data_IF_500184759538
#
_entry.id   IF_500184759538
#
_cell.length_a   1.000
_cell.length_b   1.000
_cell.length_c   1.000
_cell.angle_alpha   90.00
_cell.angle_beta   90.00
_cell.angle_gamma   90.00
#
_symmetry.space_group_name_H-M   'P 1'
#
loop_
_entity.id
_entity.type
_entity.pdbx_description
1 polymer ?
#
# COMPACT_ATOMS: atom_id res chain seq x y z
N UNK A 1 65.09 -47.18 -51.04
CA UNK A 1 63.99 -46.02 -51.21
C UNK A 1 62.97 -46.85 -50.71
N UNK A 2 62.42 -46.35 -49.76
CA UNK A 2 61.09 -46.59 -48.96
C UNK A 2 60.26 -45.38 -48.61
N UNK A 3 59.10 -45.44 -48.80
CA UNK A 3 58.20 -43.96 -48.78
C UNK A 3 57.22 -44.22 -47.90
N UNK A 4 57.21 -43.14 -47.46
CA UNK A 4 56.22 -43.12 -45.95
C UNK A 4 54.42 -43.33 -46.41
N UNK A 5 53.57 -43.77 -45.38
CA UNK A 5 52.47 -43.32 -45.50
C UNK A 5 51.76 -43.62 -44.18
N UNK A 6 51.88 -42.32 -43.45
CA UNK A 6 50.92 -41.91 -42.53
C UNK A 6 50.07 -42.67 -41.13
N UNK A 7 50.26 -42.11 -40.33
CA UNK A 7 49.42 -42.50 -38.88
C UNK A 7 48.35 -41.60 -38.75
N UNK A 8 47.43 -42.22 -38.58
CA UNK A 8 46.25 -41.09 -38.18
C UNK A 8 46.03 -41.51 -36.56
N UNK A 9 46.07 -40.24 -35.68
CA UNK A 9 45.42 -40.53 -34.43
C UNK A 9 44.07 -39.81 -34.43
N UNK A 10 43.56 -40.09 -33.58
CA UNK A 10 41.96 -39.94 -33.19
C UNK A 10 42.21 -39.41 -31.65
N UNK A 11 42.27 -38.17 -31.43
CA UNK A 11 42.52 -37.95 -29.95
C UNK A 11 40.49 -37.56 -29.47
N UNK A 12 39.64 -38.01 -28.60
CA UNK A 12 38.69 -37.57 -28.61
C UNK A 12 38.41 -36.81 -27.14
N UNK A 13 38.53 -35.48 -27.32
CA UNK A 13 38.10 -34.87 -25.64
C UNK A 13 37.10 -34.72 -25.86
N UNK A 14 36.94 -34.09 -24.35
CA UNK A 14 35.34 -34.34 -23.66
C UNK A 14 35.39 -33.25 -23.37
N UNK A 15 34.83 -32.28 -23.76
CA UNK A 15 34.19 -31.46 -22.92
C UNK A 15 32.68 -30.91 -22.11
N UNK A 16 33.33 -30.56 -20.89
CA UNK A 16 31.99 -30.20 -19.59
C UNK A 16 31.82 -29.14 -20.20
N UNK A 17 30.60 -29.00 -20.14
CA UNK A 17 29.61 -27.13 -20.52
C UNK A 17 29.70 -26.79 -18.63
N UNK A 18 30.64 -26.15 -18.22
CA UNK A 18 29.82 -25.42 -17.64
C UNK A 18 28.76 -24.51 -17.94
N UNK A 19 27.16 -24.12 -16.89
CA UNK A 19 26.63 -22.78 -17.27
C UNK A 19 26.83 -21.46 -16.69
N UNK A 20 27.49 -20.90 -17.03
CA UNK A 20 27.78 -19.48 -16.25
C UNK A 20 27.03 -18.73 -16.52
N UNK A 21 25.77 -18.30 -15.63
CA UNK A 21 24.54 -17.14 -16.19
C UNK A 21 25.52 -15.69 -16.69
N UNK A 22 25.57 -15.71 -17.76
CA UNK A 22 25.69 -13.89 -17.96
C UNK A 22 24.68 -13.13 -17.55
N UNK A 23 25.96 -12.39 -16.38
CA UNK A 23 25.53 -10.89 -15.66
C UNK A 23 25.86 -10.11 -16.77
N UNK A 24 25.02 -9.19 -17.32
CA UNK A 24 25.80 -8.33 -18.61
C UNK A 24 26.54 -7.25 -17.88
N UNK A 25 27.59 -7.37 -17.63
CA UNK A 25 28.36 -5.96 -16.86
C UNK A 25 28.77 -4.99 -17.48
N UNK A 26 27.71 -4.24 -18.62
CA UNK A 26 27.79 -3.30 -19.57
C UNK A 26 26.18 -2.64 -19.49
N UNK A 27 25.62 -2.39 -18.15
CA UNK A 27 24.00 -1.73 -18.19
C UNK A 27 24.19 -0.62 -16.86
N UNK A 28 24.93 0.68 -17.02
CA UNK A 28 24.91 1.28 -15.91
C UNK A 28 23.57 1.32 -15.09
N UNK A 29 22.45 1.40 -15.81
CA UNK A 29 20.98 1.33 -15.45
C UNK A 29 20.32 0.36 -15.29
N UNK A 30 20.98 -1.00 -14.65
CA UNK A 30 20.39 -2.13 -14.11
C UNK A 30 20.59 -1.39 -12.30
N UNK A 31 19.83 -0.88 -11.63
CA UNK A 31 19.29 -0.20 -10.89
C UNK A 31 19.39 -1.66 -9.48
N UNK A 32 19.94 -1.48 -8.92
CA UNK A 32 20.50 -2.93 -7.86
C UNK A 32 18.82 -2.57 -7.31
N UNK A 33 18.30 -3.52 -6.68
CA UNK A 33 17.26 -3.53 -5.65
C UNK A 33 17.45 -2.70 -4.66
N UNK A 34 16.21 -1.33 -4.10
CA UNK A 34 17.07 -0.99 -3.51
C UNK A 34 16.58 -1.61 -2.30
N UNK A 35 17.49 -2.29 -1.71
CA UNK A 35 17.48 -2.82 -0.10
C UNK A 35 17.89 -1.62 0.99
N UNK A 36 16.70 -1.44 1.70
CA UNK A 36 17.39 -0.21 2.83
C UNK A 36 15.86 -0.44 3.70
N UNK A 37 16.27 0.23 4.77
CA UNK A 37 15.67 0.64 5.99
C UNK A 37 15.55 2.18 6.33
N UNK A 38 14.21 2.74 6.67
CA UNK A 38 14.32 4.26 7.35
C UNK A 38 14.00 4.19 8.82
N UNK A 39 14.55 5.92 8.86
CA UNK A 39 14.21 6.26 9.94
C UNK A 39 12.72 7.10 10.23
N UNK A 40 11.49 6.35 10.24
CA UNK A 40 9.99 7.57 10.45
C UNK A 40 10.13 7.98 11.93
N UNK A 41 9.08 9.10 11.57
CA UNK A 41 9.38 10.07 12.71
C UNK A 41 7.73 10.14 12.68
N UNK A 42 6.89 10.07 14.29
CA UNK A 42 5.47 9.59 14.27
C UNK A 42 5.35 10.88 15.14
N UNK A 43 5.15 12.45 15.72
CA UNK A 43 5.06 13.24 16.30
C UNK A 43 3.53 12.77 17.18
N UNK A 44 3.74 12.99 18.41
CA UNK A 44 2.48 12.95 19.46
C UNK A 44 1.26 14.12 18.45
N UNK A 45 0.32 14.12 18.74
CA UNK A 45 -0.95 14.92 17.98
C UNK A 45 -2.12 14.21 19.43
N UNK A 46 -2.41 14.42 20.61
CA UNK A 46 -3.09 14.28 21.24
C UNK A 46 -3.63 13.07 21.82
N UNK A 47 -4.55 12.72 22.47
CA UNK A 47 -4.95 11.30 22.95
C UNK A 47 -5.52 10.60 21.44
N UNK A 48 -5.00 9.08 21.70
CA UNK A 48 -5.70 8.53 20.39
C UNK A 48 -7.28 8.17 20.61
N UNK A 49 -7.55 7.89 19.72
CA UNK A 49 -9.40 8.03 19.11
C UNK A 49 -9.37 6.45 20.18
N UNK A 50 -8.31 5.67 19.78
CA UNK A 50 -8.22 4.16 20.31
C UNK A 50 -7.02 4.18 21.22
N UNK A 51 -6.93 2.97 21.94
CA UNK A 51 -5.47 2.94 22.81
C UNK A 51 -4.95 1.80 21.88
N UNK A 52 -3.57 2.63 21.38
CA UNK A 52 -2.34 1.78 20.79
C UNK A 52 -1.58 2.37 20.96
N UNK A 53 0.32 1.66 20.95
CA UNK A 53 1.24 1.84 20.68
C UNK A 53 1.42 2.53 19.44
N UNK A 54 2.57 3.84 19.52
CA UNK A 54 3.29 4.01 18.35
C UNK A 54 3.67 2.87 17.68
N UNK A 55 3.81 3.54 16.31
CA UNK A 55 4.83 2.24 15.64
C UNK A 55 6.13 2.67 15.76
N UNK A 56 7.44 1.34 15.39
CA UNK A 56 8.72 1.43 15.77
C UNK A 56 9.30 2.54 14.64
N UNK A 57 9.84 3.11 15.10
CA UNK A 57 10.59 4.38 14.39
C UNK A 57 12.12 3.80 13.49
N UNK A 58 12.86 3.02 14.41
CA UNK A 58 13.72 2.76 13.23
C UNK A 58 13.51 1.45 12.43
N UNK A 59 14.95 1.22 11.55
CA UNK A 59 14.74 0.04 10.85
C UNK A 59 13.73 -0.27 9.85
N UNK A 60 12.62 0.71 9.60
CA UNK A 60 11.33 0.67 8.68
C UNK A 60 11.95 -0.16 7.74
N UNK A 61 11.13 -1.38 7.27
CA UNK A 61 11.77 -1.71 5.69
C UNK A 61 11.13 -0.87 4.47
N UNK A 62 11.85 -0.35 4.19
CA UNK A 62 11.61 0.68 2.58
C UNK A 62 11.65 0.14 1.12
N UNK A 63 11.37 -1.23 0.99
CA UNK A 63 11.47 -1.92 -0.12
C UNK A 63 10.41 -3.44 -0.17
N UNK A 64 9.63 -3.82 -1.14
CA UNK A 64 8.64 -4.85 -1.31
C UNK A 64 7.68 -4.33 -1.27
N UNK A 65 6.88 -5.38 -0.79
CA UNK A 65 5.62 -5.17 -0.48
C UNK A 65 4.58 -5.99 0.51
N UNK A 66 3.59 -5.67 0.70
CA UNK A 66 2.49 -5.78 1.94
C UNK A 66 1.35 -5.96 1.73
N UNK A 67 0.65 -7.31 1.89
CA UNK A 67 -0.69 -7.87 1.53
C UNK A 67 -1.61 -7.68 3.00
N UNK A 68 -2.40 -6.78 2.88
CA UNK A 68 -3.76 -6.94 4.08
C UNK A 68 -5.02 -6.82 3.53
N UNK A 69 -5.44 -7.37 4.12
CA UNK A 69 -7.29 -7.63 3.89
C UNK A 69 -7.92 -6.88 4.87
N UNK A 70 -8.37 -5.57 4.33
CA UNK A 70 -9.69 -5.25 5.21
C UNK A 70 -10.83 -5.37 4.87
N UNK A 71 -11.32 -6.62 5.66
CA UNK A 71 -12.78 -7.39 5.95
C UNK A 71 -14.09 -6.73 6.44
N UNK A 72 -15.15 -6.25 5.11
CA UNK A 72 -16.11 -5.31 5.58
C UNK A 72 -17.13 -6.34 5.40
N UNK A 73 -18.30 -5.65 6.24
CA UNK A 73 -19.68 -6.14 6.31
C UNK A 73 -19.88 -6.75 5.20
N UNK A 74 -19.82 -5.96 3.64
CA UNK A 74 -20.36 -5.92 2.35
C UNK A 74 -18.80 -7.03 1.70
N UNK A 75 -17.94 -7.99 2.20
CA UNK A 75 -16.75 -8.19 1.42
C UNK A 75 -15.28 -7.47 1.83
N UNK A 76 -14.35 -8.91 1.48
CA UNK A 76 -13.39 -8.67 1.46
C UNK A 76 -12.52 -7.41 0.17
N UNK A 77 -11.75 -6.74 0.96
CA UNK A 77 -10.83 -5.96 -0.08
C UNK A 77 -9.63 -5.75 0.57
N UNK A 78 -8.79 -6.92 -0.29
CA UNK A 78 -7.36 -7.14 -0.48
C UNK A 78 -6.57 -6.25 -1.04
N UNK A 79 -5.38 -5.71 -0.46
CA UNK A 79 -4.80 -4.69 -0.48
C UNK A 79 -3.10 -4.75 -0.74
N UNK A 80 -2.63 -4.73 -1.74
CA UNK A 80 -1.23 -4.41 -1.84
C UNK A 80 -0.71 -3.36 -1.38
N UNK A 81 0.13 -2.86 -0.60
CA UNK A 81 0.54 -1.82 -0.10
C UNK A 81 2.18 -1.87 -0.23
N UNK A 82 2.35 -0.69 -0.76
CA UNK A 82 4.15 -0.54 -1.58
C UNK A 82 5.05 0.25 -0.45
N UNK A 83 5.69 -0.39 0.29
CA UNK A 83 7.13 0.15 1.05
C UNK A 83 7.91 0.90 0.40
N UNK A 84 8.29 0.72 -1.07
CA UNK A 84 9.39 1.70 -1.77
C UNK A 84 8.41 3.13 -2.23
N UNK A 85 7.08 2.74 -1.92
CA UNK A 85 6.67 4.31 -2.02
C UNK A 85 6.27 5.07 -0.92
N UNK A 86 6.12 4.30 0.15
CA UNK A 86 5.21 5.29 1.43
C UNK A 86 5.97 4.58 2.57
N UNK A 87 7.54 4.14 2.79
CA UNK A 87 7.59 3.49 4.47
C UNK A 87 7.53 3.43 5.18
N UNK A 88 6.91 5.02 5.97
CA UNK A 88 6.27 4.89 7.30
C UNK A 88 5.35 5.03 7.07
N UNK A 89 4.35 5.17 6.17
CA UNK A 89 2.57 5.05 6.29
C UNK A 89 2.48 3.61 5.78
N UNK A 90 3.28 2.72 5.34
CA UNK A 90 2.37 1.64 4.97
C UNK A 90 3.03 0.93 6.62
N UNK A 91 4.08 1.44 7.45
CA UNK A 91 4.85 1.04 9.13
C UNK A 91 3.54 1.06 9.43
N UNK A 92 3.02 2.43 9.83
CA UNK A 92 1.82 2.87 10.36
C UNK A 92 0.79 1.85 10.16
N UNK A 93 0.19 2.40 9.11
CA UNK A 93 -0.77 1.08 8.69
C UNK A 93 -1.35 -0.28 9.26
N UNK A 94 0.32 -0.86 9.13
CA UNK A 94 0.79 -2.55 9.10
C UNK A 94 0.27 -2.57 11.07
N UNK A 95 1.16 -1.36 11.89
CA UNK A 95 1.33 -1.31 13.34
C UNK A 95 -0.34 -1.37 13.69
N UNK A 96 -0.54 -0.53 13.38
CA UNK A 96 -2.54 -0.01 13.49
C UNK A 96 -3.39 -1.59 13.62
N UNK A 97 -3.16 -2.05 11.98
CA UNK A 97 -3.95 -3.20 11.79
C UNK A 97 -3.51 -3.94 13.16
N UNK A 98 -2.58 -4.89 13.17
CA UNK A 98 -1.91 -5.72 13.90
C UNK A 98 -2.14 -5.59 15.11
N UNK A 99 -2.87 -4.66 15.78
CA UNK A 99 -3.49 -3.75 16.84
C UNK A 99 -4.31 -3.90 17.29
N UNK A 100 -5.43 -4.33 16.54
CA UNK A 100 -6.99 -4.55 16.10
C UNK A 100 -7.23 -2.69 16.05
N UNK A 101 -6.56 -2.14 15.55
CA UNK A 101 -6.95 -0.26 16.19
C UNK A 101 -8.37 -0.44 15.18
N UNK A 102 -8.37 -0.77 13.68
CA UNK A 102 -9.42 -1.22 12.37
C UNK A 102 -10.87 -1.63 12.69
N UNK A 103 -10.51 -2.06 14.19
CA UNK A 103 -12.26 -3.52 14.02
C UNK A 103 -12.79 -2.91 14.59
N UNK A 104 -14.13 -3.34 14.03
CA UNK A 104 -15.03 -2.79 14.02
C UNK A 104 -15.40 -1.13 14.35
N UNK A 105 -14.87 -0.92 13.08
CA UNK A 105 -14.79 0.48 12.77
C UNK A 105 -15.86 0.88 11.40
N UNK A 106 -16.33 2.08 11.38
CA UNK A 106 -17.47 2.42 10.13
C UNK A 106 -16.10 3.28 9.12
N UNK A 107 -16.13 2.86 7.96
CA UNK A 107 -16.23 4.07 6.56
C UNK A 107 -16.59 5.13 6.76
N UNK A 108 -17.08 6.20 7.55
CA UNK A 108 -17.69 6.91 8.30
C UNK A 108 -18.23 8.31 7.18
N UNK A 109 -17.37 8.20 5.70
CA UNK A 109 -17.45 8.87 4.75
C UNK A 109 -17.31 8.42 3.26
N UNK A 110 -17.79 8.45 2.62
CA UNK A 110 -18.85 8.15 0.79
C UNK A 110 -18.82 9.32 -0.11
N UNK A 111 -18.44 9.60 -1.26
CA UNK A 111 -18.06 10.84 -2.12
C UNK A 111 -18.52 10.10 -3.15
N UNK A 112 -19.84 10.50 -4.14
CA UNK A 112 -20.11 9.79 -5.32
C UNK A 112 -20.38 10.73 -6.64
N UNK A 113 -19.75 12.07 -5.85
CA UNK A 113 -19.47 12.72 -7.09
C UNK A 113 -18.27 13.78 -6.81
N UNK A 114 -17.44 13.71 -8.12
CA UNK A 114 -16.10 14.57 -8.40
C UNK A 114 -14.71 13.81 -7.99
N UNK A 115 -14.86 13.28 -6.00
CA UNK A 115 -14.22 12.43 -5.79
C UNK A 115 -14.53 11.31 -5.05
N UNK A 116 -14.02 10.35 -6.40
CA UNK A 116 -15.03 8.92 -5.85
C UNK A 116 -14.17 8.38 -4.66
N UNK A 117 -14.03 8.59 -3.67
CA UNK A 117 -13.35 7.80 -2.44
C UNK A 117 -15.08 7.45 -0.73
N UNK A 118 -14.48 6.33 -1.23
CA UNK A 118 -15.10 5.46 0.45
C UNK A 118 -13.75 6.11 1.87
N UNK A 119 -13.80 6.57 2.70
CA UNK A 119 -12.75 7.00 3.58
C UNK A 119 -12.94 6.27 4.88
N UNK A 120 -12.04 5.76 5.52
CA UNK A 120 -12.26 4.94 6.97
C UNK A 120 -11.16 5.30 7.54
N UNK A 121 -11.16 4.34 8.66
CA UNK A 121 -10.03 4.09 9.60
C UNK A 121 -9.64 5.38 10.67
N UNK A 122 -11.28 5.80 10.87
CA UNK A 122 -11.30 6.82 12.11
C UNK A 122 -12.09 6.19 13.39
N UNK A 123 -11.67 5.72 14.28
CA UNK A 123 -12.43 4.61 15.08
C UNK A 123 -14.17 5.65 16.20
N UNK A 124 -13.68 7.00 16.01
CA UNK A 124 -15.03 7.68 16.42
C UNK A 124 -15.89 7.85 15.47
N UNK A 125 -15.44 7.96 13.93
CA UNK A 125 -16.34 7.83 12.94
C UNK A 125 -16.60 9.39 12.57
N UNK A 126 -16.03 10.31 12.83
CA UNK A 126 -16.23 11.76 13.33
C UNK A 126 -15.63 12.65 12.32
N UNK A 127 -14.79 11.73 11.43
CA UNK A 127 -13.61 12.41 10.46
C UNK A 127 -12.33 12.85 11.27
N UNK A 128 -12.65 13.20 12.51
CA UNK A 128 -11.80 13.91 13.42
C UNK A 128 -10.68 13.25 13.99
N UNK A 129 -10.99 11.61 14.85
CA UNK A 129 -10.36 10.74 15.22
C UNK A 129 -9.47 10.54 14.47
N UNK A 130 -8.12 9.82 15.31
CA UNK A 130 -6.72 9.21 14.88
C UNK A 130 -6.00 8.73 15.82
N UNK A 131 -4.78 8.33 15.50
CA UNK A 131 -4.04 6.78 16.57
C UNK A 131 -3.29 7.58 17.64
N UNK A 132 -3.52 9.48 17.89
CA UNK A 132 -3.03 10.15 18.92
C UNK A 132 -1.25 10.30 18.03
N UNK A 133 -1.26 9.95 16.92
CA UNK A 133 0.30 10.83 16.60
C UNK A 133 -0.09 10.83 14.75
N UNK A 134 0.63 11.88 14.46
CA UNK A 134 0.49 12.22 12.74
C UNK A 134 1.92 11.30 12.11
N UNK A 135 1.79 11.36 10.77
CA UNK A 135 2.60 10.29 9.87
C UNK A 135 3.16 11.65 8.38
N UNK A 136 4.18 11.42 8.05
CA UNK A 136 4.56 12.03 7.02
C UNK A 136 4.09 11.92 5.99
N UNK A 137 3.96 13.02 5.00
CA UNK A 137 3.34 12.87 3.45
C UNK A 137 4.26 12.32 2.88
N UNK A 138 4.81 11.05 1.79
CA UNK A 138 5.26 10.36 0.80
C UNK A 138 4.81 10.68 -0.37
N UNK A 139 4.78 11.72 -0.79
CA UNK A 139 3.69 11.81 -2.25
C UNK A 139 5.22 12.85 -3.35
N UNK A 140 4.40 12.42 -4.24
CA UNK A 140 5.21 12.44 -5.76
C UNK A 140 4.21 13.36 -6.39
N UNK A 141 5.09 14.60 -7.01
CA UNK A 141 3.88 15.95 -7.22
C UNK A 141 3.62 15.09 -8.90
N UNK A 142 3.99 14.15 -9.38
CA UNK A 142 2.95 13.28 -10.66
C UNK A 142 1.88 12.47 -10.37
N UNK A 143 1.69 12.03 -8.73
CA UNK A 143 0.59 11.45 -8.65
C UNK A 143 -0.89 11.10 -8.99
N UNK A 144 -1.53 10.60 -9.35
CA UNK A 144 -2.59 10.06 -9.79
C UNK A 144 -3.38 8.68 -8.77
N UNK A 145 -4.78 8.81 -9.01
CA UNK A 145 -5.64 8.15 -8.13
C UNK A 145 -6.63 7.39 -9.26
N UNK A 146 -6.22 6.55 -9.90
CA UNK A 146 -7.18 6.19 -10.88
C UNK A 146 -8.11 4.82 -9.69
N UNK A 147 -9.23 4.36 -10.35
CA UNK A 147 -9.82 3.56 -9.53
C UNK A 147 -9.00 2.21 -9.14
N UNK A 148 -9.03 1.70 -8.18
CA UNK A 148 -8.38 0.87 -7.08
C UNK A 148 -7.31 1.48 -5.83
N UNK A 149 -7.01 2.73 -6.19
CA UNK A 149 -5.88 3.66 -5.79
C UNK A 149 -6.80 3.35 -3.85
N UNK A 150 -5.39 3.25 -3.38
CA UNK A 150 -5.17 3.19 -1.60
C UNK A 150 -4.61 4.68 -1.10
N UNK A 151 -5.33 5.81 -0.81
CA UNK A 151 -4.58 6.78 -0.07
C UNK A 151 -5.20 7.16 1.18
N UNK A 152 -3.47 8.05 2.04
CA UNK A 152 -3.96 8.25 3.24
C UNK A 152 -5.05 9.56 3.74
N UNK A 153 -5.51 9.56 3.88
CA UNK A 153 -6.49 11.18 4.68
C UNK A 153 -5.80 11.73 5.22
N UNK A 154 -5.10 12.99 5.13
CA UNK A 154 -5.05 14.18 6.14
C UNK A 154 -5.61 15.59 6.36
N UNK A 155 -5.23 16.31 7.63
CA UNK A 155 -6.17 17.87 7.59
C UNK A 155 -5.22 18.23 6.35
N UNK A 156 -5.47 19.69 6.43
CA UNK A 156 -4.73 20.41 5.49
C UNK A 156 -4.03 20.68 5.27
N UNK A 157 -3.09 20.66 6.94
CA UNK A 157 -1.45 21.43 6.97
C UNK A 157 -0.38 19.80 6.35
N UNK A 158 0.87 19.78 5.91
CA UNK A 158 1.07 18.92 5.36
C UNK A 158 1.55 17.90 6.84
N UNK A 159 1.90 16.71 6.48
CA UNK A 159 2.54 15.85 7.52
C UNK A 159 1.81 15.95 8.57
N UNK A 160 -0.06 15.71 8.41
CA UNK A 160 -1.06 15.41 9.14
C UNK A 160 -1.70 14.07 8.70
N UNK A 161 -1.31 13.33 8.37
CA UNK A 161 -1.79 11.86 7.92
C UNK A 161 -2.00 11.47 9.57
N UNK A 162 -2.73 10.32 9.93
CA UNK A 162 -2.98 9.50 11.00
C UNK A 162 -3.37 8.29 10.65
N UNK A 163 -4.25 7.87 11.41
CA UNK A 163 -4.92 6.31 10.61
C UNK A 163 -6.07 6.51 9.71
N UNK A 164 -6.50 7.53 9.19
CA UNK A 164 -7.85 7.95 7.91
C UNK A 164 -7.08 7.36 6.79
N UNK A 165 -7.63 5.94 5.70
CA UNK A 165 -6.98 6.17 4.61
C UNK A 165 -8.75 6.47 3.76
N UNK A 166 -8.30 6.58 2.36
CA UNK A 166 -9.22 6.22 1.57
C UNK A 166 -9.08 5.43 0.50
N UNK A 167 -10.31 4.91 -0.18
CA UNK A 167 -10.26 3.78 -1.07
C UNK A 167 -11.04 4.48 -2.05
N UNK A 168 -10.66 5.00 -3.41
CA UNK A 168 -10.58 5.15 -4.33
C UNK A 168 -11.32 4.30 -5.42
N UNK A 169 -12.49 3.97 -5.69
CA UNK A 169 -14.20 2.96 -6.16
C UNK A 169 -14.18 3.14 -7.74
N UNK A 170 -13.78 5.08 -8.12
CA UNK A 170 -13.60 5.22 -9.84
C UNK A 170 -12.36 6.15 -9.79
N UNK A 171 -12.29 6.67 -10.59
CA UNK A 171 -11.35 7.50 -11.90
C UNK A 171 -11.51 8.90 -11.09
N UNK A 172 -10.73 9.32 -10.28
CA UNK A 172 -10.60 10.60 -9.50
C UNK A 172 -9.67 11.45 -9.97
N UNK A 173 -9.85 13.12 -9.88
CA UNK A 173 -8.79 14.05 -10.33
C UNK A 173 -8.69 14.41 -8.18
N UNK A 174 -7.26 14.00 -8.06
CA UNK A 174 -7.00 15.26 -6.66
C UNK A 174 -6.31 15.59 -6.61
N UNK A 175 -5.81 16.61 -5.91
CA UNK A 175 -4.48 17.36 -6.26
C UNK A 175 -3.11 16.17 -5.46
N UNK A 176 -2.05 16.21 -6.20
CA UNK A 176 -1.02 15.38 -5.56
C UNK A 176 -0.48 15.61 -4.48
N UNK A 177 -1.65 15.58 -3.26
CA UNK A 177 -1.11 16.10 -1.50
C UNK A 177 -1.37 14.74 -1.00
N UNK A 178 -1.69 13.31 -1.48
CA UNK A 178 -2.35 12.42 -0.66
C UNK A 178 -1.22 10.98 -0.76
N UNK A 179 -0.44 10.34 0.30
CA UNK A 179 0.11 9.55 0.11
C UNK A 179 -0.43 8.12 -0.01
N UNK A 180 -0.67 7.90 -1.96
CA UNK A 180 -0.76 6.77 -2.13
C UNK A 180 0.78 5.62 -1.90
N UNK A 181 -0.19 4.77 -0.74
CA UNK A 181 0.65 3.72 -0.09
C UNK A 181 -0.12 2.04 -0.23
N UNK A 182 -0.58 2.02 -1.26
CA UNK A 182 -1.05 0.74 -2.33
C UNK A 182 -2.09 0.53 -3.22
N UNK A 183 -2.88 -0.45 -3.31
CA UNK A 183 -4.03 -0.88 -4.03
C UNK A 183 -4.79 -1.64 -4.08
N UNK A 184 -5.67 -1.44 -4.21
CA UNK A 184 -6.81 -3.01 -3.79
C UNK A 184 -6.93 -3.61 -4.83
N UNK A 185 -7.21 -5.04 -4.79
CA UNK A 185 -7.55 -6.05 -6.27
C UNK A 185 -8.60 -5.50 -6.69
N UNK A 186 -9.02 -6.06 -7.87
CA UNK A 186 -10.32 -6.16 -8.64
C UNK A 186 -11.84 -6.51 -7.83
N UNK A 187 -11.43 -7.30 -7.08
CA UNK A 187 -12.63 -8.16 -6.15
C UNK A 187 -13.31 -6.76 -4.98
N UNK A 188 -12.01 -6.41 -4.63
CA UNK A 188 -12.46 -5.04 -3.26
C UNK A 188 -12.79 -3.97 -4.07
N UNK A 189 -12.04 -3.59 -5.34
CA UNK A 189 -12.79 -2.94 -6.03
C UNK A 189 -14.48 -3.01 -6.31
N UNK A 190 -14.78 -3.98 -6.83
CA UNK A 190 -15.87 -4.22 -6.54
C UNK A 190 -17.05 -4.39 -5.91
N UNK A 191 -16.75 -4.46 -3.74
CA UNK A 191 -17.23 -4.48 -3.08
C UNK A 191 -17.36 -3.34 -3.09
N UNK A 192 -15.95 -2.34 -2.78
CA UNK A 192 -16.46 -0.60 -2.44
C UNK A 192 -17.14 -0.22 -3.70
N UNK A 193 -17.17 -0.23 -4.80
CA UNK A 193 -18.23 -0.12 -6.18
C UNK A 193 -19.92 -0.17 -5.70
N UNK A 194 -19.89 -1.64 -5.34
CA UNK A 194 -21.22 -1.95 -4.34
C UNK A 194 -21.70 -1.57 -3.33
N UNK A 195 -20.94 -0.76 -2.16
CA UNK A 195 -21.46 0.53 -1.10
C UNK A 195 -21.58 1.48 -2.00
N UNK A 196 -20.76 2.27 -3.34
CA UNK A 196 -21.16 3.47 -3.73
C UNK A 196 -22.17 3.39 -4.27
N UNK A 197 -22.55 2.20 -5.01
CA UNK A 197 -23.91 2.18 -6.02
C UNK A 197 -25.36 2.65 -5.07
N UNK A 198 -25.37 1.64 -3.57
CA UNK A 198 -25.96 2.26 -3.09
C UNK A 198 -26.57 3.71 -2.53
N UNK A 199 -25.61 4.73 -2.64
CA UNK A 199 -25.63 6.17 -2.31
C UNK A 199 -25.38 5.89 -0.64
N UNK A 200 -25.05 7.24 -0.76
CA UNK A 200 -24.78 8.71 0.33
C UNK A 200 -26.28 8.88 1.34
N UNK A 201 -26.13 8.69 2.48
CA UNK A 201 -27.29 8.69 3.39
C UNK A 201 -27.45 10.66 3.22
N UNK A 202 -28.75 10.64 2.98
CA UNK A 202 -29.07 12.08 2.97
C UNK A 202 -29.86 13.10 4.55
N UNK A 203 -29.11 12.07 5.28
CA UNK A 203 -29.44 13.12 6.75
C UNK A 203 -28.11 13.90 7.49
N UNK A 204 -27.17 13.05 6.92
CA UNK A 204 -25.61 13.32 7.12
C UNK A 204 -24.93 14.04 5.50
N UNK A 205 -25.55 13.42 4.30
CA UNK A 205 -24.76 13.91 3.44
C UNK A 205 -23.43 13.42 2.85
N UNK A 206 -22.81 12.54 4.10
CA UNK A 206 -21.18 11.51 3.85
C UNK A 206 -21.78 10.36 4.10
N UNK A 207 -22.31 9.47 4.81
CA UNK A 207 -22.17 8.24 5.56
C UNK A 207 -22.17 7.20 3.89
N UNK A 208 -22.32 6.24 4.43
CA UNK A 208 -22.59 5.18 3.01
C UNK A 208 -24.11 4.62 3.26
N UNK A 209 -25.11 4.75 2.38
CA UNK A 209 -26.24 3.85 2.62
C UNK A 209 -25.88 2.49 3.57
N UNK A 210 -25.27 1.72 3.01
CA UNK A 210 -24.85 0.36 3.11
C UNK A 210 -23.89 0.58 3.87
N UNK A 211 -23.73 0.68 5.21
CA UNK A 211 -22.69 0.55 6.51
C UNK A 211 -21.33 -0.31 6.24
N UNK A 212 -20.24 0.42 5.77
CA UNK A 212 -19.46 -0.34 5.32
C UNK A 212 -18.40 -0.31 6.63
N UNK A 213 -18.81 -1.45 7.33
CA UNK A 213 -18.05 -1.93 8.70
C UNK A 213 -16.40 -2.31 8.56
N UNK A 214 -15.84 -1.89 8.88
CA UNK A 214 -14.33 -3.06 8.93
C UNK A 214 -14.65 -3.69 10.04
N UNK A 215 -14.70 -4.91 9.64
CA UNK A 215 -14.98 -6.26 11.18
C UNK A 215 -13.36 -6.53 11.17
N UNK A 216 -12.34 -6.34 10.61
CA UNK A 216 -11.03 -6.46 10.90
C UNK A 216 -10.23 -6.55 9.66
N UNK A 217 -8.84 -5.73 9.94
CA UNK A 217 -7.57 -6.10 9.14
C UNK A 217 -6.70 -7.13 9.45
N UNK A 218 -6.65 -7.58 8.60
CA UNK A 218 -5.49 -9.27 8.65
C UNK A 218 -4.43 -8.86 7.29
N UNK A 219 -3.12 -8.76 8.46
CA UNK A 219 -2.22 -9.04 7.50
C UNK A 219 -1.54 -10.69 6.70
N UNK A 220 -1.15 -10.57 5.39
CA UNK A 220 -0.94 -11.86 4.76
C UNK A 220 0.18 -12.34 4.72
#
# INVERSE_FOLDING_TARGET
MRTLTTLSVVLAAAAALSLAGCADANNPNAGAPVSGTVTCAYPSDGDPARAVDPPVTKDVPASGTVTATVSLTAGDVTMTLDRAKAPCTVNSFVSLAEQGYYDDTVCHRLVDHGIFILQCGDPTATGTGGPGYTIPDEVDKAVTYPAGTIAMAKRQAPNTGGSQFFLVWADTELPPEYTVFGTMDQAGLDVVGGIAAQGVDGVDGMSPIAEARIQSVTMG
#
